data_IF_561926757517
#
_entry.id   IF_561926757517
#
_cell.length_a   1.000
_cell.length_b   1.000
_cell.length_c   1.000
_cell.angle_alpha   90.00
_cell.angle_beta   90.00
_cell.angle_gamma   90.00
#
_symmetry.space_group_name_H-M   'P 1'
#
loop_
_entity.id
_entity.type
_entity.pdbx_description
1 polymer ?
#
# COMPACT_ATOMS: atom_id res chain seq x y z
N UNK A 1 -4.23 -8.66 0.19
CA UNK A 1 -4.40 -7.14 0.16
C UNK A 1 -3.94 -6.78 -1.41
N UNK A 2 -5.11 -6.28 -2.12
CA UNK A 2 -4.70 -5.90 -3.58
C UNK A 2 -4.10 -4.87 -4.07
N UNK A 3 -3.52 -4.98 -4.42
CA UNK A 3 -2.27 -3.79 -4.95
C UNK A 3 -2.19 -3.08 -6.38
N UNK A 4 -2.19 -4.52 -7.42
CA UNK A 4 -2.70 -3.86 -8.73
C UNK A 4 -3.78 -5.16 -9.50
N UNK A 5 -3.99 -4.73 -10.37
CA UNK A 5 -4.84 -5.26 -11.95
C UNK A 5 -4.34 -5.76 -12.87
N UNK A 6 -4.54 -6.84 -13.53
CA UNK A 6 -3.69 -6.64 -14.82
C UNK A 6 -5.26 -7.43 -15.80
N UNK A 7 -5.75 -6.92 -16.81
CA UNK A 7 -6.79 -8.01 -17.59
C UNK A 7 -5.85 -9.25 -17.81
N UNK A 8 -6.98 -10.34 -18.37
CA UNK A 8 -5.58 -11.96 -19.23
C UNK A 8 -7.31 -12.17 -19.69
N UNK A 9 -7.25 -11.92 -21.07
CA UNK A 9 -8.63 -12.20 -22.00
C UNK A 9 -9.46 -11.56 -21.61
N UNK A 10 -11.19 -11.97 -21.92
CA UNK A 10 -11.95 -11.24 -21.97
C UNK A 10 -12.70 -10.89 -20.19
N UNK A 11 -12.64 -11.93 -19.26
CA UNK A 11 -13.31 -12.41 -18.31
C UNK A 11 -12.48 -12.56 -17.06
N UNK A 12 -10.98 -12.88 -17.09
CA UNK A 12 -10.22 -13.12 -16.13
C UNK A 12 -9.24 -11.61 -15.91
N UNK A 13 -8.54 -11.92 -14.72
CA UNK A 13 -7.87 -11.04 -14.31
C UNK A 13 -6.50 -11.78 -13.56
N UNK A 14 -5.53 -11.10 -13.86
CA UNK A 14 -4.20 -10.91 -12.77
C UNK A 14 -4.32 -10.24 -11.77
N UNK A 15 -4.55 -10.12 -10.35
CA UNK A 15 -4.40 -9.62 -9.12
C UNK A 15 -3.56 -9.87 -8.06
N UNK A 16 -2.47 -8.90 -8.63
CA UNK A 16 -0.91 -8.74 -7.78
C UNK A 16 -1.60 -8.31 -6.27
N UNK A 17 -0.93 -8.76 -5.38
CA UNK A 17 -1.39 -8.78 -4.08
C UNK A 17 -0.31 -9.09 -3.29
N UNK A 18 -0.64 -8.22 -2.10
CA UNK A 18 0.46 -8.72 -0.60
C UNK A 18 -0.63 -9.67 0.40
N UNK A 19 -0.08 -10.94 -0.05
CA UNK A 19 -0.49 -11.91 0.81
C UNK A 19 -0.28 -12.45 2.49
N UNK A 20 -0.96 -12.86 3.00
CA UNK A 20 -0.73 -12.96 4.77
C UNK A 20 -0.03 -14.29 4.45
N UNK A 21 -0.60 -15.49 3.11
CA UNK A 21 0.40 -16.79 3.47
C UNK A 21 1.34 -17.17 2.51
N UNK A 22 1.10 -16.19 1.62
CA UNK A 22 1.78 -15.90 -0.17
C UNK A 22 3.11 -15.30 -0.13
N UNK A 23 2.94 -14.36 0.82
CA UNK A 23 4.12 -12.64 0.63
C UNK A 23 3.25 -11.71 -0.53
N UNK A 24 4.20 -11.48 -1.32
CA UNK A 24 4.15 -10.65 -2.34
C UNK A 24 3.50 -11.73 -4.00
N UNK A 25 2.49 -11.69 -4.22
CA UNK A 25 1.96 -12.50 -4.92
C UNK A 25 1.44 -12.60 -5.73
N UNK A 26 1.13 -12.87 -6.77
CA UNK A 26 -0.08 -12.61 -8.31
C UNK A 26 -1.28 -13.70 -8.37
N UNK A 27 -2.03 -13.84 -8.21
CA UNK A 27 -3.43 -14.68 -8.81
C UNK A 27 -4.37 -14.53 -10.04
N UNK A 28 -4.34 -15.66 -10.64
CA UNK A 28 -5.09 -15.58 -11.65
C UNK A 28 -7.07 -15.39 -10.80
N UNK A 29 -7.89 -14.60 -11.57
CA UNK A 29 -9.18 -14.70 -10.86
C UNK A 29 -10.04 -14.90 -12.17
N UNK A 30 -11.03 -15.96 -12.20
CA UNK A 30 -11.59 -16.02 -13.33
C UNK A 30 -13.47 -15.73 -13.27
N UNK A 31 -14.08 -15.18 -14.08
CA UNK A 31 -15.22 -14.95 -14.43
C UNK A 31 -15.78 -13.50 -13.69
N UNK A 32 -14.26 -12.27 -14.11
CA UNK A 32 -14.48 -11.49 -13.55
C UNK A 32 -15.80 -10.34 -14.50
N UNK A 33 -16.41 -10.45 -15.43
CA UNK A 33 -17.18 -10.07 -16.12
C UNK A 33 -17.93 -8.87 -16.07
N UNK A 34 -18.43 -9.26 -14.61
CA UNK A 34 -19.53 -8.32 -13.97
C UNK A 34 -18.76 -7.08 -13.21
N UNK A 35 -19.69 -6.08 -13.22
CA UNK A 35 -18.97 -4.77 -12.96
C UNK A 35 -19.07 -4.79 -11.50
N UNK A 36 -19.66 -5.47 -10.60
CA UNK A 36 -20.17 -5.91 -9.67
C UNK A 36 -18.95 -6.76 -8.75
N UNK A 37 -18.44 -7.24 -9.92
CA UNK A 37 -16.96 -8.17 -8.97
C UNK A 37 -16.10 -7.44 -8.96
N UNK A 38 -15.78 -6.28 -10.26
CA UNK A 38 -14.66 -5.12 -10.13
C UNK A 38 -15.08 -5.01 -8.90
N UNK A 39 -15.09 -4.42 -8.10
CA UNK A 39 -15.31 -3.36 -7.14
C UNK A 39 -14.62 -4.34 -6.00
N UNK A 40 -14.40 -5.11 -5.77
CA UNK A 40 -13.76 -6.37 -4.53
C UNK A 40 -12.05 -5.94 -5.07
N UNK A 41 -11.67 -5.61 -6.30
CA UNK A 41 -10.33 -5.59 -7.16
C UNK A 41 -9.90 -3.64 -6.86
N UNK A 42 -10.55 -3.41 -5.65
CA UNK A 42 -9.88 -1.74 -5.59
C UNK A 42 -8.75 -1.65 -5.07
N UNK A 43 -7.98 -1.16 -4.92
CA UNK A 43 -6.40 -0.65 -4.20
C UNK A 43 -6.91 -0.67 -2.94
N UNK A 44 -5.49 -1.74 -2.51
CA UNK A 44 -5.85 -1.72 -0.62
C UNK A 44 -7.08 -2.66 0.00
N UNK A 45 -8.30 -3.05 -1.38
CA UNK A 45 -8.53 -4.12 -0.40
C UNK A 45 -8.21 -5.22 0.08
N UNK A 46 -9.09 -5.37 0.98
CA UNK A 46 -8.00 -6.54 2.00
C UNK A 46 -9.35 -8.03 1.85
N UNK A 47 -8.97 -8.87 0.88
CA UNK A 47 -10.08 -10.20 0.66
C UNK A 47 -9.28 -11.49 1.25
N UNK A 48 -10.87 -12.28 1.04
CA UNK A 48 -10.06 -13.71 1.19
C UNK A 48 -10.82 -14.44 0.27
N UNK A 49 -10.14 -15.62 0.24
CA UNK A 49 -10.24 -16.13 -1.31
C UNK A 49 -9.59 -17.79 -0.60
N UNK A 50 -10.06 -18.95 -1.94
CA UNK A 50 -9.61 -20.17 -1.59
C UNK A 50 -8.63 -19.95 -2.78
N UNK A 51 -7.64 -20.91 -2.51
CA UNK A 51 -6.30 -20.60 -3.46
C UNK A 51 -6.29 -22.25 -3.71
N UNK A 52 -6.33 -22.33 -5.06
CA UNK A 52 -5.88 -23.56 -6.11
C UNK A 52 -5.07 -23.53 -7.18
N UNK A 53 -4.00 -24.45 -6.89
CA UNK A 53 -3.18 -24.94 -7.62
C UNK A 53 -3.59 -25.48 -8.98
N UNK A 54 -4.00 -25.25 -9.79
CA UNK A 54 -5.06 -25.75 -10.96
C UNK A 54 -3.90 -26.59 -11.84
N UNK A 55 -2.60 -26.68 -11.96
CA UNK A 55 -1.51 -27.19 -12.67
C UNK A 55 -1.54 -27.13 -14.09
N UNK A 56 -2.35 -25.66 -14.61
CA UNK A 56 -2.41 -25.25 -15.74
C UNK A 56 -1.35 -23.86 -16.48
N UNK A 57 -1.68 -23.40 -14.79
CA UNK A 57 -0.41 -22.37 -15.17
C UNK A 57 0.41 -22.04 -13.77
N UNK A 58 1.32 -21.42 -14.22
CA UNK A 58 2.25 -20.77 -13.21
C UNK A 58 1.97 -20.12 -11.89
N UNK A 59 0.34 -19.27 -11.97
CA UNK A 59 -0.46 -18.90 -11.12
C UNK A 59 -1.20 -19.29 -10.51
N UNK A 60 -1.53 -19.30 -9.31
CA UNK A 60 -2.80 -20.27 -8.71
C UNK A 60 -3.73 -19.23 -8.34
N UNK A 61 -4.96 -20.17 -9.28
CA UNK A 61 -6.19 -19.80 -8.88
C UNK A 61 -6.63 -19.16 -7.98
N UNK A 62 -7.29 -17.90 -7.59
CA UNK A 62 -7.90 -17.25 -6.35
C UNK A 62 -9.87 -17.58 -6.66
N UNK A 63 -10.36 -17.96 -5.65
CA UNK A 63 -11.84 -18.42 -6.10
C UNK A 63 -12.37 -18.07 -4.79
N UNK A 64 -13.56 -17.78 -4.63
CA UNK A 64 -14.81 -17.83 -3.91
C UNK A 64 -14.71 -16.72 -3.17
N UNK A 65 -13.75 -15.53 -3.93
CA UNK A 65 -13.39 -13.71 -3.14
C UNK A 65 -14.17 -13.30 -2.55
N UNK A 66 -14.03 -12.79 -0.68
CA UNK A 66 -15.13 -11.62 -0.44
C UNK A 66 -14.31 -10.70 0.20
N UNK A 67 -15.14 -9.43 0.62
CA UNK A 67 -14.31 -8.54 1.04
C UNK A 67 -14.03 -9.00 2.59
N UNK A 68 -12.70 -8.72 3.09
CA UNK A 68 -12.46 -8.72 4.64
C UNK A 68 -13.44 -8.13 5.49
N UNK A 69 -12.74 -6.45 4.63
CA UNK A 69 -13.20 -5.28 5.22
C UNK A 69 -14.02 -4.73 4.10
N UNK A 70 -15.05 -4.05 4.71
CA UNK A 70 -16.01 -3.37 3.66
C UNK A 70 -15.31 -1.62 3.84
N UNK A 71 -15.00 -0.96 4.68
CA UNK A 71 -13.86 -0.22 4.28
C UNK A 71 -14.44 1.15 3.55
N UNK A 72 -15.65 1.46 4.26
CA UNK A 72 -17.09 2.66 3.93
C UNK A 72 -16.10 3.72 4.06
N UNK A 73 -14.95 4.18 5.16
CA UNK A 73 -14.55 4.99 5.50
C UNK A 73 -13.54 5.58 4.10
N UNK A 74 -12.80 4.75 3.31
CA UNK A 74 -12.11 4.84 2.32
C UNK A 74 -13.09 5.60 0.80
N UNK A 75 -14.01 4.76 0.64
CA UNK A 75 -14.16 4.27 -0.19
C UNK A 75 -15.56 5.41 -0.50
N UNK A 76 -16.27 6.27 0.26
CA UNK A 76 -16.61 7.19 0.72
C UNK A 76 -15.98 8.80 0.69
N UNK A 77 -14.93 8.53 0.85
CA UNK A 77 -13.83 9.51 0.79
C UNK A 77 -13.07 9.57 -0.46
N UNK A 78 -13.36 10.69 -1.56
CA UNK A 78 -12.17 10.43 -2.52
C UNK A 78 -10.93 11.32 -2.61
N UNK A 79 -10.60 11.97 -1.20
CA UNK A 79 -9.17 11.76 -0.48
C UNK A 79 -8.25 10.49 0.02
N UNK A 80 -8.76 9.79 0.76
CA UNK A 80 -8.97 8.93 1.12
C UNK A 80 -8.53 7.16 -0.29
N UNK A 81 -9.48 7.79 -1.36
CA UNK A 81 -8.67 6.59 -1.92
C UNK A 81 -7.81 7.03 -3.06
N UNK A 82 -7.76 8.44 -3.11
CA UNK A 82 -6.37 8.67 -3.50
C UNK A 82 -5.19 8.34 -2.59
N UNK A 83 -4.91 8.51 -1.57
CA UNK A 83 -4.07 7.82 -0.47
C UNK A 83 -4.11 6.31 -0.68
N UNK A 84 -4.97 5.56 -0.71
CA UNK A 84 -5.08 4.42 -0.96
C UNK A 84 -4.30 3.69 -2.58
N UNK A 85 -4.92 4.77 -3.35
CA UNK A 85 -3.92 4.52 -5.05
C UNK A 85 -2.46 4.46 -4.75
N UNK A 86 -1.85 5.26 -4.24
CA UNK A 86 -0.36 6.19 -4.22
C UNK A 86 0.04 4.76 -3.19
N UNK A 87 -0.67 4.36 -2.06
CA UNK A 87 -0.01 2.85 -1.05
C UNK A 87 0.16 2.22 -2.21
N UNK A 88 -1.14 1.40 -2.89
CA UNK A 88 -1.12 0.43 -3.62
C UNK A 88 0.24 0.29 -4.55
N UNK A 89 0.22 1.53 -5.30
CA UNK A 89 1.21 1.77 -6.40
C UNK A 89 2.59 1.67 -5.66
N UNK A 90 2.65 2.50 -4.83
CA UNK A 90 4.18 2.19 -4.23
C UNK A 90 4.54 0.70 -3.74
N UNK A 91 3.50 0.39 -2.79
CA UNK A 91 3.60 -0.92 -2.64
C UNK A 91 4.08 -2.13 -3.93
N UNK A 92 3.56 -2.21 -4.40
CA UNK A 92 3.52 -2.97 -5.93
C UNK A 92 4.90 -2.72 -6.64
N UNK A 93 5.48 -1.25 -5.94
CA UNK A 93 6.83 -1.28 -7.10
C UNK A 93 8.06 -1.87 -6.68
N UNK A 94 7.99 -1.18 -4.69
CA UNK A 94 9.14 -1.46 -3.88
C UNK A 94 9.06 -3.12 -3.27
N UNK A 95 7.87 -4.08 -3.26
CA UNK A 95 7.74 -4.97 -2.64
C UNK A 95 7.85 -5.97 -4.02
N UNK A 96 8.72 -6.64 -4.56
CA UNK A 96 9.40 -7.25 -5.55
C UNK A 96 8.28 -8.86 -5.19
N UNK A 97 8.01 -9.41 -6.65
CA UNK A 97 7.47 -10.62 -6.65
C UNK A 97 8.27 -11.92 -5.47
N UNK A 98 7.40 -12.55 -4.74
CA UNK A 98 7.90 -13.71 -3.94
C UNK A 98 8.21 -12.97 -2.69
N UNK A 99 8.78 -11.74 -2.28
CA UNK A 99 9.11 -11.00 -0.90
C UNK A 99 8.36 -11.66 -0.21
N UNK A 100 8.64 -12.30 1.10
CA UNK A 100 8.03 -12.72 2.39
C UNK A 100 8.35 -12.28 3.62
N UNK A 101 7.99 -10.70 3.68
CA UNK A 101 8.87 -10.15 4.98
C UNK A 101 7.76 -10.29 6.04
N UNK A 102 8.24 -10.84 7.30
CA UNK A 102 7.47 -10.80 8.42
C UNK A 102 6.88 -9.59 8.93
N UNK A 103 5.72 -9.60 8.85
CA UNK A 103 5.10 -8.65 9.58
C UNK A 103 4.70 -7.52 8.74
N UNK A 104 5.21 -7.73 7.66
CA UNK A 104 4.62 -6.63 6.23
C UNK A 104 3.11 -6.40 6.18
N UNK A 105 2.56 -7.93 5.86
CA UNK A 105 0.77 -7.84 5.74
C UNK A 105 0.08 -7.44 6.70
N UNK A 106 0.71 -7.83 7.81
CA UNK A 106 0.04 -7.27 9.14
C UNK A 106 -0.12 -5.58 9.31
N UNK A 107 0.86 -4.99 9.02
CA UNK A 107 1.69 -3.77 9.39
C UNK A 107 0.35 -3.02 7.92
N UNK A 108 0.59 -3.53 6.83
CA UNK A 108 -0.10 -3.12 5.96
C UNK A 108 -1.88 -3.22 5.95
N UNK A 109 -2.19 -4.26 6.46
CA UNK A 109 -3.68 -4.05 7.04
C UNK A 109 -4.55 -3.44 8.37
N UNK A 110 -2.90 -3.44 9.45
CA UNK A 110 -3.39 -1.93 10.20
C UNK A 110 -3.65 -0.91 9.32
N UNK A 111 -2.53 -0.09 8.93
CA UNK A 111 -2.53 0.90 8.23
C UNK A 111 -3.68 1.31 7.46
N UNK A 112 -4.28 0.51 6.50
CA UNK A 112 -5.53 0.32 5.29
C UNK A 112 -6.67 1.08 7.10
N UNK A 113 -6.76 -0.06 8.06
CA UNK A 113 -8.22 0.75 8.70
C UNK A 113 -8.06 1.68 9.44
N UNK A 114 -6.76 1.68 9.88
CA UNK A 114 -6.20 3.58 10.48
C UNK A 114 -6.97 4.35 9.12
N UNK A 115 -5.97 4.26 8.14
CA UNK A 115 -6.64 5.44 7.16
C UNK A 115 -8.58 5.06 7.15
N UNK A 116 -9.21 3.57 7.02
CA UNK A 116 -10.60 3.98 7.15
C UNK A 116 -11.32 4.49 8.18
N UNK A 117 -10.73 4.41 9.41
CA UNK A 117 -11.33 4.81 10.90
C UNK A 117 -10.98 6.50 11.10
N UNK A 118 -10.30 7.16 10.30
CA UNK A 118 -9.65 8.25 10.84
C UNK A 118 -10.65 9.25 9.98
N UNK A 119 -11.30 10.37 10.80
CA UNK A 119 -12.32 11.13 10.31
C UNK A 119 -12.10 12.35 9.72
N UNK A 120 -10.80 13.06 10.46
CA UNK A 120 -9.60 14.33 9.99
C UNK A 120 -8.46 14.46 9.86
N UNK A 121 -7.75 15.15 9.44
CA UNK A 121 -6.36 15.24 9.53
C UNK A 121 -5.43 14.34 9.26
N UNK A 122 -5.79 13.96 8.13
CA UNK A 122 -5.31 12.58 7.16
C UNK A 122 -4.59 13.24 5.93
N UNK A 123 -4.23 14.29 5.65
CA UNK A 123 -3.70 14.64 4.72
C UNK A 123 -1.64 14.33 4.74
N UNK A 124 -1.22 14.02 5.83
CA UNK A 124 0.17 13.62 5.56
C UNK A 124 0.23 11.91 6.26
N UNK A 125 -0.81 11.57 5.65
CA UNK A 125 -1.07 9.89 5.87
C UNK A 125 -0.08 9.32 5.38
N UNK A 126 0.11 9.40 3.68
CA UNK A 126 1.26 8.62 2.90
C UNK A 126 2.42 9.07 3.41
N UNK A 127 2.73 10.31 4.18
CA UNK A 127 4.53 10.41 4.24
C UNK A 127 4.48 9.43 5.54
N UNK A 128 4.06 9.28 6.63
CA UNK A 128 3.70 8.36 8.01
C UNK A 128 4.06 7.22 6.96
N UNK A 129 3.19 6.49 6.32
CA UNK A 129 3.56 5.51 5.44
C UNK A 129 4.49 4.74 4.97
N UNK A 130 5.19 6.22 3.98
CA UNK A 130 6.14 5.80 3.48
C UNK A 130 7.33 5.72 5.00
N UNK A 131 7.31 6.20 5.73
CA UNK A 131 8.53 5.95 6.75
C UNK A 131 8.61 4.61 7.15
N UNK A 132 7.46 4.40 7.99
CA UNK A 132 6.58 3.26 8.46
C UNK A 132 7.18 1.77 7.47
N UNK A 133 6.90 2.22 5.99
CA UNK A 133 7.55 1.11 5.42
C UNK A 133 8.76 1.02 5.11
N UNK A 134 9.65 1.63 5.26
CA UNK A 134 11.13 1.82 5.52
C UNK A 134 11.65 1.03 6.76
N UNK A 135 11.05 1.04 7.54
CA UNK A 135 11.04 0.48 8.85
C UNK A 135 10.56 -1.09 8.65
N UNK A 136 10.12 -1.52 8.11
CA UNK A 136 8.81 -2.64 8.07
C UNK A 136 9.58 -3.21 6.97
N UNK A 137 10.47 -2.80 5.62
CA UNK A 137 11.37 -3.56 4.88
C UNK A 137 12.45 -3.39 5.54
N UNK A 138 13.06 -3.22 6.85
CA UNK A 138 14.15 -3.58 7.44
C UNK A 138 15.35 -3.11 7.70
N UNK A 139 14.82 -1.70 6.79
CA UNK A 139 16.33 -0.49 6.95
C UNK A 139 16.12 0.65 7.91
N UNK A 140 14.80 0.69 8.69
CA UNK A 140 15.22 1.38 10.23
C UNK A 140 16.17 2.79 9.98
N UNK A 141 15.63 3.52 8.66
CA UNK A 141 16.91 4.72 8.57
C UNK A 141 16.57 5.65 10.00
N UNK A 142 17.91 6.46 10.23
CA UNK A 142 17.69 7.37 10.81
C UNK A 142 17.59 8.28 10.07
N UNK A 143 17.37 10.00 10.86
CA UNK A 143 16.88 11.08 10.42
C UNK A 143 17.69 11.17 9.43
N UNK A 144 19.12 11.29 9.92
CA UNK A 144 20.36 11.62 9.15
C UNK A 144 20.43 10.71 7.22
N UNK A 145 20.45 9.65 7.93
CA UNK A 145 20.37 8.49 6.23
C UNK A 145 19.34 9.54 5.27
N UNK A 146 18.09 9.92 5.35
CA UNK A 146 17.37 10.83 4.71
C UNK A 146 17.80 11.71 3.95
N UNK A 147 18.69 12.46 4.75
CA UNK A 147 19.34 14.26 4.42
C UNK A 147 19.34 14.14 3.09
N UNK A 148 20.23 13.34 2.56
CA UNK A 148 20.91 13.53 1.27
C UNK A 148 19.36 13.15 -0.24
N UNK A 149 18.55 12.75 0.53
CA UNK A 149 17.39 12.48 -0.60
C UNK A 149 16.64 14.10 0.11
N UNK A 150 16.07 14.52 0.88
CA UNK A 150 15.16 15.53 1.79
C UNK A 150 15.27 16.72 2.19
N UNK A 151 16.86 17.07 2.27
CA UNK A 151 17.22 18.37 1.65
C UNK A 151 16.90 19.40 2.80
N UNK A 152 16.50 20.65 2.07
CA UNK A 152 16.17 21.57 3.33
C UNK A 152 14.36 20.98 4.01
N UNK A 153 14.10 20.16 3.60
CA UNK A 153 12.78 19.60 4.30
C UNK A 153 13.31 18.63 5.86
N UNK A 154 14.52 18.35 5.63
CA UNK A 154 15.50 17.37 6.88
C UNK A 154 14.50 17.75 8.06
N UNK A 155 14.37 18.77 8.25
CA UNK A 155 13.46 19.32 9.71
C UNK A 155 12.27 18.88 9.94
N UNK A 156 11.90 19.12 8.91
CA UNK A 156 9.96 18.42 8.49
C UNK A 156 10.04 16.88 9.03
N UNK A 157 11.06 16.23 8.06
CA UNK A 157 11.10 14.67 8.06
C UNK A 157 11.22 14.67 9.04
N UNK A 158 12.13 14.76 10.44
CA UNK A 158 12.38 14.28 11.41
C UNK A 158 11.59 14.63 12.69
N UNK A 159 10.97 15.67 12.25
CA UNK A 159 9.67 15.65 13.01
C UNK A 159 8.44 14.51 12.67
N UNK A 160 8.27 13.90 11.42
CA UNK A 160 7.79 12.90 11.20
C UNK A 160 8.34 11.80 12.01
N UNK A 161 9.09 11.59 12.04
CA UNK A 161 10.33 10.34 12.41
C UNK A 161 10.30 10.26 14.30
N UNK A 162 10.06 11.75 14.82
CA UNK A 162 10.33 11.41 16.31
C UNK A 162 8.96 11.80 17.21
N UNK A 163 7.96 12.37 16.60
CA UNK A 163 6.46 12.76 16.83
C UNK A 163 5.38 11.80 16.83
N UNK A 164 4.75 11.56 17.42
CA UNK A 164 3.49 10.26 17.80
C UNK A 164 2.72 10.61 16.30
N UNK A 165 2.45 9.29 15.79
CA UNK A 165 1.03 9.48 14.89
C UNK A 165 0.21 10.13 14.73
N UNK A 166 -0.58 10.78 15.88
CA UNK A 166 -1.69 11.93 15.74
C UNK A 166 -0.56 13.14 15.70
N UNK A 167 -0.24 13.43 16.28
CA UNK A 167 1.13 14.43 16.24
C UNK A 167 1.62 14.72 14.90
N UNK A 168 1.99 14.15 14.12
CA UNK A 168 2.65 13.97 12.94
C UNK A 168 1.75 14.31 11.51
N UNK A 169 0.56 13.87 11.91
CA UNK A 169 -0.73 14.11 11.44
C UNK A 169 -1.33 15.23 11.41
N UNK A 170 -1.11 16.39 12.61
CA UNK A 170 -1.08 17.91 12.22
C UNK A 170 -0.19 18.77 12.07
N UNK A 171 0.76 18.10 11.78
CA UNK A 171 2.08 19.19 10.92
C UNK A 171 1.71 19.68 9.86
N UNK A 172 1.91 20.98 9.67
CA UNK A 172 1.02 22.02 8.95
C UNK A 172 2.01 22.11 7.86
N UNK A 173 1.43 21.56 6.65
CA UNK A 173 2.23 21.59 5.23
C UNK A 173 1.06 21.69 3.87
N UNK A 174 1.81 22.95 3.01
CA UNK A 174 0.82 22.95 2.02
C UNK A 174 1.27 21.82 1.39
N UNK A 175 0.49 21.74 -0.04
CA UNK A 175 0.30 20.52 -0.82
C UNK A 175 1.34 20.10 -1.77
N UNK A 176 1.88 21.22 -1.83
CA UNK A 176 3.52 21.53 -2.86
C UNK A 176 4.86 20.92 -1.79
N UNK A 177 4.49 21.09 -0.63
CA UNK A 177 5.53 20.54 -0.16
C UNK A 177 5.43 19.32 0.33
N UNK A 178 4.62 18.67 0.76
CA UNK A 178 3.75 17.49 1.21
C UNK A 178 3.90 16.49 0.07
N UNK A 179 4.07 16.94 -1.11
CA UNK A 179 4.02 15.62 -2.63
C UNK A 179 5.42 16.13 -2.72
N UNK A 180 6.72 16.90 -2.38
CA UNK A 180 8.03 17.04 -2.81
C UNK A 180 8.57 15.80 -1.47
N UNK A 181 8.11 15.73 -0.10
CA UNK A 181 8.66 15.26 0.49
C UNK A 181 7.99 13.74 0.63
N UNK A 182 7.12 13.78 0.06
CA UNK A 182 6.94 12.08 -0.31
C UNK A 182 7.44 11.60 -1.56
N UNK A 183 7.72 12.27 -2.49
CA UNK A 183 8.44 12.19 -3.75
C UNK A 183 9.82 11.55 -3.08
N UNK A 184 10.61 12.67 -2.44
CA UNK A 184 11.61 12.58 -1.51
C UNK A 184 12.17 11.23 -0.84
N UNK A 185 11.30 11.00 -0.45
CA UNK A 185 11.28 9.61 0.91
C UNK A 185 11.02 8.26 -0.16
N UNK A 186 10.24 8.76 -1.00
CA UNK A 186 10.41 7.36 -1.87
C UNK A 186 11.07 7.17 -2.98
N UNK A 187 12.11 7.93 -3.47
CA UNK A 187 13.12 8.04 -3.82
C UNK A 187 14.15 7.36 -2.95
N UNK A 188 14.35 7.70 -1.92
CA UNK A 188 14.95 6.97 -0.93
C UNK A 188 14.85 5.12 -0.96
N UNK A 189 13.50 5.13 -0.54
CA UNK A 189 13.17 3.59 -0.75
C UNK A 189 13.21 3.15 -2.31
N UNK A 190 13.28 3.17 -3.09
CA UNK A 190 13.86 2.91 -4.59
C UNK A 190 14.84 2.79 -4.62
N UNK A 191 15.90 3.73 -3.71
CA UNK A 191 17.16 3.82 -4.08
C UNK A 191 17.22 2.53 -3.12
N UNK A 192 17.55 2.06 -2.05
CA UNK A 192 17.35 0.38 -1.48
C UNK A 192 16.49 -0.38 -1.54
N UNK A 193 15.63 0.15 -2.34
CA UNK A 193 15.02 -1.37 -2.61
C UNK A 193 15.39 -2.01 -4.40
N UNK A 194 16.16 -1.18 -4.97
CA UNK A 194 16.99 -1.02 -6.33
C UNK A 194 15.49 -1.13 -7.38
N UNK A 195 14.48 0.21 -6.80
CA UNK A 195 12.90 -0.34 -7.73
C UNK A 195 12.49 0.92 -8.92
#
# INVERSE_FOLDING_TARGET
IVLHTTKFGENSLVVHTLSKEYGRRSFLVRGVGKKSMMTLFLPLNVLEADIVDTGKSSLYTARNITAKHPLLGVRNNIFKNSITMFMSEVLYRVVKEGTSEQGLFEWCEKDILLLDAISTDFSNFHIRFLLELTVTLGFSPEAKDLLPFVGDHYQIVEKFMTLSFAESMLIPLNGQVRNEIAEEILRYIEFHTES
#
